data_IF_292703288728
#
_entry.id   IF_292703288728
#
_cell.length_a   1.000
_cell.length_b   1.000
_cell.length_c   1.000
_cell.angle_alpha   90.00
_cell.angle_beta   90.00
_cell.angle_gamma   90.00
#
_symmetry.space_group_name_H-M   'P 1'
#
loop_
_entity.id
_entity.type
_entity.pdbx_description
1 polymer ?
#
# COMPACT_ATOMS: atom_id res chain seq x y z
N UNK A 1 16.74 9.36 -17.89
CA UNK A 1 15.30 9.23 -18.18
C UNK A 1 14.84 8.27 -18.21
N UNK A 2 14.60 7.44 -17.44
CA UNK A 2 13.78 6.83 -17.88
C UNK A 2 13.18 5.59 -16.72
N UNK A 3 13.17 5.59 -15.33
CA UNK A 3 12.79 4.68 -14.09
C UNK A 3 11.57 5.50 -13.70
N UNK A 4 11.68 6.94 -13.68
CA UNK A 4 10.06 7.49 -13.33
C UNK A 4 8.96 7.15 -14.05
N UNK A 5 9.29 7.42 -15.47
CA UNK A 5 7.71 6.81 -16.50
C UNK A 5 7.60 5.23 -16.27
N UNK A 6 8.34 4.43 -16.27
CA UNK A 6 7.60 3.17 -15.92
C UNK A 6 7.10 2.76 -14.97
N UNK A 7 7.38 2.81 -13.90
CA UNK A 7 6.85 2.97 -12.23
C UNK A 7 5.38 3.71 -12.53
N UNK A 8 5.69 4.86 -13.08
CA UNK A 8 3.31 5.65 -13.09
C UNK A 8 2.81 4.95 -14.21
N UNK A 9 2.94 4.31 -15.16
CA UNK A 9 2.52 3.41 -16.40
C UNK A 9 2.34 2.05 -15.49
N UNK A 10 2.91 1.44 -14.82
CA UNK A 10 2.82 0.31 -14.23
C UNK A 10 1.82 0.46 -12.88
N UNK A 11 1.57 1.75 -12.04
CA UNK A 11 0.94 1.87 -11.21
C UNK A 11 -0.73 2.45 -11.56
N UNK A 12 -1.47 3.14 -12.91
CA UNK A 12 -2.00 3.40 -13.94
C UNK A 12 -2.66 1.68 -14.21
N UNK A 13 -2.29 1.10 -14.44
CA UNK A 13 -2.20 -0.50 -15.09
C UNK A 13 -2.62 -1.01 -14.06
N UNK A 14 -2.06 -1.32 -12.58
CA UNK A 14 -2.62 -1.57 -11.43
C UNK A 14 -3.92 -1.25 -10.86
N UNK A 15 -4.01 0.22 -10.95
CA UNK A 15 -4.87 1.14 -10.29
C UNK A 15 -6.15 0.11 -11.12
N UNK A 16 -6.08 0.27 -12.58
CA UNK A 16 -7.68 -0.65 -13.89
C UNK A 16 -7.74 -1.80 -13.10
N UNK A 17 -6.92 -2.69 -12.88
CA UNK A 17 -7.06 -4.44 -12.50
C UNK A 17 -7.68 -4.21 -11.26
N UNK A 18 -7.49 -3.50 -10.01
CA UNK A 18 -7.33 -3.44 -8.75
C UNK A 18 -9.36 -2.94 -8.17
N UNK A 19 -9.50 -1.72 -9.13
CA UNK A 19 -10.82 -1.32 -9.56
C UNK A 19 -11.85 -2.26 -9.99
N UNK A 20 -11.18 -2.96 -10.63
CA UNK A 20 -12.15 -3.99 -11.40
C UNK A 20 -12.62 -5.18 -10.53
N UNK A 21 -11.34 -5.93 -10.00
CA UNK A 21 -11.39 -6.74 -9.17
C UNK A 21 -12.13 -6.66 -7.74
N UNK A 22 -11.62 -5.44 -6.95
CA UNK A 22 -12.87 -4.73 -5.95
C UNK A 22 -14.13 -4.84 -6.35
N UNK A 23 -14.59 -4.36 -7.35
CA UNK A 23 -15.85 -3.98 -8.06
C UNK A 23 -17.01 -5.16 -7.62
N UNK A 24 -16.16 -6.19 -8.72
CA UNK A 24 -16.73 -8.04 -8.72
C UNK A 24 -16.72 -8.35 -7.31
N UNK A 25 -16.03 -8.10 -6.55
CA UNK A 25 -15.53 -8.38 -5.05
C UNK A 25 -16.94 -7.57 -3.99
N UNK A 26 -16.88 -6.54 -4.14
CA UNK A 26 -18.19 -5.64 -3.96
C UNK A 26 -19.35 -6.31 -4.02
N UNK A 27 -19.53 -6.60 -5.34
CA UNK A 27 -21.31 -7.15 -6.39
C UNK A 27 -21.62 -8.58 -5.50
N UNK A 28 -20.11 -9.44 -5.54
CA UNK A 28 -20.84 -10.41 -5.06
C UNK A 28 -20.84 -10.99 -3.34
N UNK A 29 -20.49 -9.48 -2.77
CA UNK A 29 -20.14 -9.66 -1.36
C UNK A 29 -19.35 -9.94 -0.63
N UNK A 30 -18.29 -10.45 -1.46
CA UNK A 30 -16.83 -11.54 -0.87
C UNK A 30 -15.59 -10.75 -0.43
N UNK A 31 -15.97 -9.79 0.12
CA UNK A 31 -14.82 -8.90 0.69
C UNK A 31 -14.17 -9.47 1.82
N UNK A 32 -14.61 -9.88 2.75
CA UNK A 32 -13.89 -10.43 3.47
C UNK A 32 -12.70 -11.90 3.07
N UNK A 33 -13.09 -12.38 2.12
CA UNK A 33 -12.44 -13.48 1.08
C UNK A 33 -11.29 -12.56 0.09
N UNK A 34 -11.96 -11.73 -0.25
CA UNK A 34 -11.19 -10.59 -0.64
C UNK A 34 -9.86 -10.60 0.03
N UNK A 35 -9.96 -9.71 1.21
CA UNK A 35 -8.65 -9.30 2.23
C UNK A 35 -7.80 -10.43 2.61
N UNK A 36 -8.48 -12.19 2.59
CA UNK A 36 -7.99 -12.96 2.97
C UNK A 36 -7.18 -13.42 2.22
N UNK A 37 -7.35 -13.40 0.91
CA UNK A 37 -6.32 -13.79 -0.26
C UNK A 37 -5.13 -13.04 -0.43
N UNK A 38 -5.39 -11.78 -0.66
CA UNK A 38 -4.15 -10.45 -0.24
C UNK A 38 -3.54 -10.77 0.68
N UNK A 39 -3.87 -10.88 1.92
CA UNK A 39 -3.19 -11.60 3.18
C UNK A 39 -2.37 -12.64 2.70
N UNK A 40 -2.95 -14.04 1.89
CA UNK A 40 -2.23 -14.93 1.71
C UNK A 40 -1.13 -14.12 0.50
N UNK A 41 -1.41 -13.90 -0.58
CA UNK A 41 -0.71 -13.21 -1.68
C UNK A 41 1.13 -12.59 -0.90
N UNK A 42 0.73 -11.59 -0.11
CA UNK A 42 1.48 -10.50 0.59
C UNK A 42 2.13 -11.41 1.29
N UNK A 43 1.87 -12.46 2.05
CA UNK A 43 2.68 -13.69 2.76
C UNK A 43 3.87 -14.22 1.38
N UNK A 44 3.50 -14.68 0.76
CA UNK A 44 4.17 -15.58 -0.09
C UNK A 44 4.80 -14.89 -0.75
N UNK A 45 4.63 -13.31 -1.26
CA UNK A 45 5.79 -12.26 -1.36
C UNK A 45 7.05 -11.99 -0.44
N UNK A 46 6.63 -11.43 -0.10
CA UNK A 46 7.35 -11.73 1.57
C UNK A 46 8.40 -12.63 1.95
N UNK A 47 8.03 -14.10 1.64
CA UNK A 47 8.26 -15.73 2.55
C UNK A 47 9.60 -16.30 0.72
N UNK A 48 8.75 -16.14 -0.07
CA UNK A 48 9.21 -16.86 -1.57
C UNK A 48 10.21 -15.67 -2.67
N UNK A 49 11.19 -15.98 -2.32
CA UNK A 49 11.94 -15.14 -3.49
C UNK A 49 11.72 -15.80 -4.58
N UNK A 50 11.68 -17.26 -4.83
CA UNK A 50 11.25 -17.87 -6.35
C UNK A 50 10.04 -17.46 -6.86
N UNK A 51 9.18 -16.77 -6.21
CA UNK A 51 7.80 -16.57 -5.99
C UNK A 51 7.97 -15.01 -7.18
N UNK A 52 8.83 -13.84 -6.11
CA UNK A 52 9.25 -13.13 -6.38
C UNK A 52 10.29 -12.75 -7.94
N UNK A 53 11.05 -13.93 -8.30
CA UNK A 53 11.72 -13.78 -9.20
C UNK A 53 10.59 -14.58 -10.67
N UNK A 54 10.19 -15.55 -10.21
CA UNK A 54 9.38 -15.58 -10.87
C UNK A 54 8.18 -14.48 -11.93
N UNK A 55 7.76 -13.43 -10.95
CA UNK A 55 6.77 -12.29 -11.56
C UNK A 55 7.85 -11.70 -12.21
N UNK A 56 8.54 -11.56 -11.75
CA UNK A 56 9.93 -10.43 -12.38
C UNK A 56 10.33 -10.46 -13.58
N UNK A 57 10.73 -11.89 -13.47
CA UNK A 57 11.61 -11.82 -14.89
C UNK A 57 10.78 -12.49 -16.14
N UNK A 58 11.19 -12.05 -17.25
CA UNK A 58 10.64 -12.50 -18.39
C UNK A 58 11.25 -13.36 -19.35
N UNK A 59 12.06 -14.19 -18.29
CA UNK A 59 12.58 -15.53 -19.15
C UNK A 59 11.47 -16.72 -19.28
N UNK A 60 10.22 -16.37 -18.07
CA UNK A 60 9.34 -17.76 -18.09
C UNK A 60 8.35 -17.73 -19.04
N UNK A 61 7.81 -18.51 -19.79
CA UNK A 61 6.45 -18.62 -20.55
C UNK A 61 5.23 -18.35 -20.02
N UNK A 62 4.39 -17.79 -20.59
CA UNK A 62 3.29 -17.70 -20.57
C UNK A 62 2.61 -18.92 -19.82
N UNK A 63 3.03 -19.51 -20.06
CA UNK A 63 2.17 -21.11 -20.15
C UNK A 63 2.75 -21.57 -18.58
N UNK A 64 4.09 -21.29 -18.56
CA UNK A 64 4.77 -21.85 -17.28
C UNK A 64 4.25 -20.63 -15.89
N UNK A 65 4.17 -19.39 -16.56
CA UNK A 65 3.86 -18.40 -15.34
C UNK A 65 2.63 -18.87 -14.55
N UNK A 66 1.23 -19.27 -15.86
CA UNK A 66 -0.01 -19.57 -15.55
C UNK A 66 0.00 -20.95 -15.06
N UNK A 67 0.39 -21.81 -15.12
CA UNK A 67 0.86 -23.44 -14.37
C UNK A 67 0.90 -22.96 -12.82
N UNK A 68 2.55 -22.31 -12.70
CA UNK A 68 2.80 -21.89 -11.77
C UNK A 68 1.72 -21.21 -10.74
N UNK A 69 0.86 -20.04 -11.05
CA UNK A 69 -0.14 -19.29 -10.54
C UNK A 69 -0.91 -20.40 -10.13
N UNK A 70 -1.61 -21.25 -10.88
CA UNK A 70 -2.81 -22.43 -10.30
C UNK A 70 -2.13 -23.12 -9.45
N UNK A 71 -0.95 -23.50 -9.24
CA UNK A 71 -0.56 -24.20 -8.20
C UNK A 71 -0.59 -24.05 -7.18
N UNK A 72 0.12 -22.79 -7.17
CA UNK A 72 0.23 -22.00 -6.05
C UNK A 72 -1.23 -21.46 -5.09
N UNK A 73 -2.36 -20.32 -6.50
CA UNK A 73 -3.16 -20.63 -6.17
C UNK A 73 -4.09 -21.77 -4.93
N UNK A 74 -3.78 -23.55 -5.88
CA UNK A 74 -4.75 -24.46 -4.90
C UNK A 74 -3.72 -24.51 -3.98
N UNK A 75 -2.66 -24.77 -3.68
CA UNK A 75 -1.89 -24.75 -2.70
C UNK A 75 -2.66 -23.58 -1.20
N UNK A 76 -2.80 -22.47 -1.69
CA UNK A 76 -2.99 -21.62 -0.61
C UNK A 76 -4.54 -21.32 -0.36
N UNK A 77 -5.42 -21.89 -1.00
CA UNK A 77 -6.56 -21.83 -1.24
C UNK A 77 -7.43 -20.58 -1.62
N UNK A 78 -6.79 -20.18 -2.58
CA UNK A 78 -7.39 -18.44 -2.80
C UNK A 78 -8.72 -18.72 -3.34
N UNK A 79 -9.66 -17.90 -3.65
CA UNK A 79 -10.98 -17.53 -3.93
C UNK A 79 -10.84 -18.05 -5.28
N UNK A 80 -11.89 -18.40 -6.13
CA UNK A 80 -11.98 -18.39 -7.36
C UNK A 80 -11.69 -17.16 -8.37
N UNK A 81 -12.84 -16.16 -8.03
CA UNK A 81 -12.49 -14.73 -8.58
C UNK A 81 -11.51 -14.23 -8.44
N UNK A 82 -10.26 -14.51 -7.13
CA UNK A 82 -8.63 -13.91 -7.45
C UNK A 82 -8.10 -14.79 -8.44
N UNK A 83 -8.14 -15.91 -8.34
CA UNK A 83 -7.28 -16.43 -9.04
C UNK A 83 -7.78 -16.83 -10.74
N UNK A 84 -8.55 -16.03 -11.22
CA UNK A 84 -9.36 -15.92 -12.58
C UNK A 84 -8.77 -14.32 -12.94
N UNK A 85 -8.85 -13.68 -11.81
CA UNK A 85 -8.18 -12.39 -12.03
C UNK A 85 -6.27 -12.48 -12.20
N UNK A 86 -6.09 -13.01 -11.60
CA UNK A 86 -4.35 -13.82 -11.40
C UNK A 86 -4.05 -14.49 -13.01
N UNK A 87 -4.69 -15.23 -13.33
CA UNK A 87 -5.00 -15.76 -14.70
C UNK A 87 -5.08 -14.44 -15.67
N UNK A 88 -5.65 -13.70 -15.43
CA UNK A 88 -6.26 -12.74 -16.47
C UNK A 88 -4.63 -11.83 -16.56
N UNK A 89 -4.42 -11.64 -16.00
CA UNK A 89 -3.22 -10.42 -15.41
C UNK A 89 -2.21 -11.47 -15.81
N UNK A 90 -2.11 -12.51 -15.75
CA UNK A 90 -0.79 -13.59 -16.43
C UNK A 90 -1.31 -13.80 -17.78
N UNK A 91 -2.38 -13.50 -18.11
CA UNK A 91 -2.70 -14.10 -20.04
C UNK A 91 -1.73 -12.54 -20.45
N UNK A 92 -1.99 -11.62 -19.91
CA UNK A 92 -1.78 -10.20 -20.33
C UNK A 92 -0.28 -9.68 -19.88
N UNK A 93 0.90 -10.48 -19.76
CA UNK A 93 1.92 -10.54 -19.20
C UNK A 93 2.28 -9.84 -18.22
N UNK A 94 1.56 -9.37 -17.49
CA UNK A 94 1.26 -8.08 -16.36
C UNK A 94 1.39 -8.59 -15.26
N UNK A 95 2.40 -10.10 -14.57
CA UNK A 95 2.25 -10.14 -13.76
C UNK A 95 2.93 -9.32 -12.61
N UNK A 96 4.26 -8.81 -13.26
CA UNK A 96 4.86 -8.12 -12.63
C UNK A 96 4.37 -6.54 -11.59
N UNK A 97 3.15 -6.67 -12.40
CA UNK A 97 2.22 -5.47 -11.21
C UNK A 97 1.58 -6.05 -10.16
N UNK A 98 1.51 -7.30 -9.70
CA UNK A 98 1.13 -7.97 -8.82
C UNK A 98 1.33 -7.21 -7.45
N UNK A 99 2.48 -6.86 -6.84
CA UNK A 99 2.75 -6.46 -5.83
C UNK A 99 2.15 -4.90 -5.57
N UNK A 100 2.37 -3.85 -6.83
CA UNK A 100 1.28 -3.07 -6.68
C UNK A 100 -0.16 -3.30 -6.69
N UNK A 101 -0.63 -4.20 -7.17
CA UNK A 101 -1.59 -4.90 -7.73
C UNK A 101 -2.54 -4.81 -5.96
N UNK A 102 -1.74 -5.88 -5.31
CA UNK A 102 -2.42 -5.99 -3.92
C UNK A 102 -2.71 -4.55 -2.73
N UNK A 103 -0.90 -3.85 -3.10
CA UNK A 103 -1.51 -2.06 -2.10
C UNK A 103 -2.37 -1.88 -2.79
N UNK A 104 -3.14 -1.36 -4.25
CA UNK A 104 -4.18 -0.71 -4.50
C UNK A 104 -5.70 -1.31 -4.32
N UNK A 105 -5.96 -2.87 -4.47
CA UNK A 105 -7.12 -3.37 -3.77
C UNK A 105 -6.84 -3.28 -2.22
N UNK A 106 -5.94 -2.89 -1.57
CA UNK A 106 -5.94 -2.70 -0.17
C UNK A 106 -6.52 -1.75 0.40
N UNK A 107 -6.14 -0.54 -0.75
CA UNK A 107 -6.01 0.62 -0.11
C UNK A 107 -7.68 0.91 -0.92
N UNK A 108 -8.45 0.36 -1.51
CA UNK A 108 -10.17 0.70 -2.00
C UNK A 108 -10.36 0.05 -1.17
N UNK A 109 -10.04 -0.90 -0.58
CA UNK A 109 -10.86 -1.74 0.70
C UNK A 109 -10.50 -0.82 2.25
N UNK A 110 -9.48 -0.14 2.08
CA UNK A 110 -9.55 0.75 3.64
C UNK A 110 -10.45 2.03 3.67
N UNK A 111 -10.65 2.33 2.03
CA UNK A 111 -11.54 3.68 1.84
C UNK A 111 -12.92 3.39 1.91
N UNK A 112 -13.44 1.43 1.50
CA UNK A 112 -14.64 1.37 1.64
C UNK A 112 -15.14 1.25 2.92
N UNK A 113 -14.19 0.41 3.50
CA UNK A 113 -14.20 0.81 5.29
C UNK A 113 -14.49 1.91 6.43
N UNK A 114 -14.24 2.72 5.03
CA UNK A 114 -14.12 4.24 5.80
C UNK A 114 -12.77 4.70 6.63
N UNK A 115 -12.01 3.40 6.65
CA UNK A 115 -10.51 3.70 7.17
C UNK A 115 -9.32 4.70 6.21
N UNK A 116 -8.81 5.60 6.98
CA UNK A 116 -8.17 6.72 6.51
C UNK A 116 -6.62 5.91 6.54
N UNK A 117 -5.89 5.61 6.01
CA UNK A 117 -4.37 5.56 6.17
C UNK A 117 -3.77 6.88 5.88
N UNK A 118 -3.13 7.02 7.26
CA UNK A 118 -2.11 8.32 8.09
C UNK A 118 -0.57 7.56 7.66
N UNK A 119 -0.17 8.24 6.91
CA UNK A 119 1.19 8.59 7.14
C UNK A 119 1.98 9.65 8.26
N UNK A 120 2.56 8.27 9.18
CA UNK A 120 3.02 9.21 9.78
C UNK A 120 5.14 9.36 10.13
N UNK A 121 5.46 9.72 10.13
CA UNK A 121 6.80 10.10 9.71
C UNK A 121 7.86 10.57 11.08
N UNK A 122 8.46 9.74 11.58
CA UNK A 122 8.67 10.40 13.00
C UNK A 122 10.23 10.21 12.98
N UNK A 123 11.37 11.01 13.80
CA UNK A 123 12.39 10.70 14.39
C UNK A 123 13.26 9.16 14.64
N UNK A 124 12.06 9.10 15.66
CA UNK A 124 12.58 7.69 16.40
C UNK A 124 11.21 6.71 16.21
N UNK A 125 11.81 5.91 16.69
CA UNK A 125 10.18 4.29 16.85
C UNK A 125 9.21 4.72 18.01
N UNK A 126 8.54 4.87 17.48
CA UNK A 126 7.00 5.48 18.58
C UNK A 126 7.21 4.74 19.90
N UNK A 127 6.49 4.99 21.14
CA UNK A 127 6.64 3.74 21.56
C UNK A 127 4.94 3.78 21.70
N UNK A 128 4.38 2.40 22.21
CA UNK A 128 2.53 1.65 21.72
C UNK A 128 2.28 2.98 22.41
N UNK A 129 2.05 3.43 23.44
CA UNK A 129 1.62 4.58 24.37
C UNK A 129 1.39 6.09 23.32
N UNK A 130 2.57 6.47 22.54
CA UNK A 130 2.29 6.98 22.21
C UNK A 130 1.77 6.94 20.36
N UNK A 131 1.82 6.00 20.24
CA UNK A 131 0.47 5.05 18.79
C UNK A 131 -0.47 5.10 18.88
N UNK A 132 -1.27 4.93 20.33
CA UNK A 132 -2.43 4.77 21.17
C UNK A 132 -3.07 6.44 21.43
N UNK A 133 -1.84 7.14 21.77
CA UNK A 133 -2.42 8.66 21.79
C UNK A 133 -2.24 9.19 20.48
N UNK A 134 -1.77 8.80 19.91
CA UNK A 134 -1.64 9.35 18.21
C UNK A 134 -3.19 9.12 17.19
N UNK A 135 -3.47 7.73 17.63
CA UNK A 135 -4.46 6.94 16.92
C UNK A 135 -5.54 7.68 17.52
N UNK A 136 -5.59 7.74 18.92
CA UNK A 136 -7.09 8.17 19.43
C UNK A 136 -7.09 9.51 19.54
N UNK A 137 -6.26 10.93 19.76
CA UNK A 137 -5.99 11.99 18.76
C UNK A 137 -6.82 12.36 17.75
N UNK A 138 -6.39 11.63 16.42
CA UNK A 138 -6.45 11.42 15.09
C UNK A 138 -8.07 11.09 14.86
N UNK A 139 -8.44 9.88 14.89
CA UNK A 139 -9.76 9.56 15.16
C UNK A 139 -10.85 10.48 15.63
N UNK A 140 -10.54 11.07 16.81
CA UNK A 140 -11.44 12.29 17.27
C UNK A 140 -10.92 13.26 16.33
N UNK A 141 -10.42 13.77 15.47
CA UNK A 141 -10.36 14.73 14.63
C UNK A 141 -10.90 14.48 13.05
N UNK A 142 -10.76 13.18 13.04
CA UNK A 142 -11.10 12.95 11.48
C UNK A 142 -12.42 12.09 12.25
N UNK A 143 -13.03 11.57 12.60
CA UNK A 143 -14.06 11.09 13.22
C UNK A 143 -14.25 9.80 12.39
N UNK A 144 -13.17 9.01 11.69
CA UNK A 144 -12.93 7.46 11.02
C UNK A 144 -12.21 6.55 11.77
N UNK A 145 -12.51 5.71 10.99
CA UNK A 145 -10.79 4.49 11.80
C UNK A 145 -9.89 4.88 11.14
N UNK A 146 -8.85 4.99 11.74
CA UNK A 146 -7.32 5.31 11.25
C UNK A 146 -6.44 4.34 11.25
N UNK A 147 -5.76 3.87 10.17
CA UNK A 147 -4.93 2.92 10.24
C UNK A 147 -3.65 3.55 9.78
N UNK A 148 -2.73 3.82 10.72
CA UNK A 148 -1.00 4.21 11.08
C UNK A 148 -0.17 3.14 10.01
N UNK A 149 0.39 4.06 9.35
CA UNK A 149 1.73 3.33 8.58
C UNK A 149 2.82 4.56 9.22
N UNK A 150 3.96 3.88 9.65
CA UNK A 150 4.91 4.54 10.33
C UNK A 150 6.23 4.71 9.68
N UNK A 151 7.23 5.49 9.68
CA UNK A 151 8.05 5.64 8.91
C UNK A 151 9.23 6.18 9.47
N UNK A 152 10.38 5.82 9.69
CA UNK A 152 11.27 6.30 10.85
C UNK A 152 12.35 7.73 9.74
N UNK A 153 12.38 8.43 9.99
CA UNK A 153 13.46 9.52 9.26
C UNK A 153 14.20 10.06 9.78
N UNK A 154 15.28 9.80 10.17
CA UNK A 154 16.36 10.29 10.96
C UNK A 154 16.73 11.74 11.11
N UNK A 155 16.29 12.56 9.56
CA UNK A 155 16.63 13.70 8.86
C UNK A 155 15.93 14.47 10.11
N UNK A 156 14.42 14.15 10.66
CA UNK A 156 13.73 15.35 11.14
C UNK A 156 14.24 15.99 12.76
N UNK A 157 15.20 15.47 12.94
CA UNK A 157 16.06 15.92 14.07
C UNK A 157 14.71 15.20 15.18
N UNK A 158 13.54 15.84 15.63
CA UNK A 158 12.57 15.41 16.57
C UNK A 158 11.39 15.68 16.19
N UNK A 159 10.02 15.56 16.30
CA UNK A 159 8.83 15.83 15.84
C UNK A 159 8.28 14.93 15.13
N UNK A 160 7.08 15.23 14.65
CA UNK A 160 6.76 14.19 13.60
C UNK A 160 5.82 14.66 12.88
N UNK A 161 5.77 14.24 11.48
CA UNK A 161 5.18 14.80 10.14
C UNK A 161 3.77 13.73 9.67
N UNK A 162 2.75 14.20 9.88
CA UNK A 162 1.17 13.65 10.18
C UNK A 162 0.99 13.60 8.57
N UNK A 163 0.59 12.70 7.28
CA UNK A 163 -0.23 13.16 5.91
C UNK A 163 -1.14 12.19 6.10
N UNK A 164 -2.53 12.60 5.79
CA UNK A 164 -3.69 11.99 5.99
C UNK A 164 -4.27 13.09 4.72
N UNK A 165 -4.01 11.89 3.70
CA UNK A 165 -4.61 11.77 2.07
C UNK A 165 -3.82 13.12 1.65
N UNK A 166 -4.26 14.35 1.36
CA UNK A 166 -4.08 15.24 0.49
C UNK A 166 -3.60 16.77 1.76
N UNK A 167 -3.86 16.23 2.75
CA UNK A 167 -3.22 17.47 4.10
C UNK A 167 -2.25 16.48 4.97
N UNK A 168 -1.11 17.48 4.69
CA UNK A 168 0.05 17.20 5.68
C UNK A 168 0.05 18.22 6.61
N UNK A 169 0.74 17.72 8.17
CA UNK A 169 0.34 18.41 9.31
C UNK A 169 1.88 18.49 9.90
N UNK A 170 2.74 19.23 9.67
CA UNK A 170 3.95 19.26 9.84
C UNK A 170 4.22 19.71 11.62
N UNK A 171 4.79 19.09 12.41
CA UNK A 171 5.35 19.06 13.86
C UNK A 171 6.36 19.40 13.62
N UNK A 172 7.55 18.83 13.12
CA UNK A 172 8.69 18.39 12.89
C UNK A 172 9.43 19.74 14.11
N UNK A 173 10.45 19.65 14.41
CA UNK A 173 11.32 20.40 14.97
C UNK A 173 12.41 21.56 13.87
N UNK A 174 12.36 21.01 12.73
CA UNK A 174 12.89 21.75 11.84
C UNK A 174 12.18 22.58 11.15
N UNK A 175 10.90 22.39 11.00
CA UNK A 175 9.80 23.22 10.18
C UNK A 175 9.88 24.13 11.22
N UNK A 176 9.96 24.36 12.69
CA UNK A 176 9.53 25.14 13.59
C UNK A 176 11.10 26.44 13.25
N UNK A 177 12.07 25.67 13.53
CA UNK A 177 13.17 26.71 13.55
C UNK A 177 13.50 27.46 11.81
N UNK A 178 13.06 26.52 11.17
CA UNK A 178 12.78 27.36 9.79
C UNK A 178 11.80 28.38 9.57
N UNK A 179 10.46 28.16 10.26
CA UNK A 179 9.60 29.33 10.87
C UNK A 179 10.25 30.34 11.47
N UNK A 180 10.67 29.93 12.64
CA UNK A 180 11.62 31.27 13.07
C UNK A 180 12.43 31.64 12.96
N UNK A 181 13.42 31.13 12.02
CA UNK A 181 14.31 32.17 11.09
C UNK A 181 13.91 32.91 10.17
N UNK A 182 12.64 32.69 9.47
CA UNK A 182 11.71 32.96 8.41
C UNK A 182 11.58 34.61 9.47
N UNK A 183 10.70 34.25 10.16
CA UNK A 183 10.33 35.38 11.20
C UNK A 183 11.51 36.32 11.68
N UNK A 184 12.35 36.05 12.20
CA UNK A 184 13.78 36.82 12.47
C UNK A 184 14.17 37.69 11.30
N UNK A 185 14.54 36.97 10.22
CA UNK A 185 14.25 37.70 8.97
C UNK A 185 13.57 39.02 8.51
N UNK A 186 12.05 38.45 8.51
CA UNK A 186 10.97 39.89 8.01
C UNK A 186 11.06 40.89 8.83
N UNK A 187 11.39 40.61 10.24
CA UNK A 187 11.58 41.88 11.50
C UNK A 187 13.00 43.06 11.42
N UNK A 188 13.73 42.23 10.13
CA UNK A 188 15.21 42.90 9.73
C UNK A 188 14.76 44.73 8.43
#
# INVERSE_FOLDING_TARGET
>A
MSVSESTSMSSAVATRYAKAIFGVAKDEGDMKLLEKDLQSLRDILEVSEDFRTLISSPMYSREQQETAILEISKKIKISDMMKNALCLVCSKRRLYILPQLIDEISAYIAEDKGEITVSVTSARELSEDQNRNLVKTLKNTIGKEIKIKATIDHNLIGGLIVKVGAKMIDSSIRSKLENLQNIMKEVR
#
